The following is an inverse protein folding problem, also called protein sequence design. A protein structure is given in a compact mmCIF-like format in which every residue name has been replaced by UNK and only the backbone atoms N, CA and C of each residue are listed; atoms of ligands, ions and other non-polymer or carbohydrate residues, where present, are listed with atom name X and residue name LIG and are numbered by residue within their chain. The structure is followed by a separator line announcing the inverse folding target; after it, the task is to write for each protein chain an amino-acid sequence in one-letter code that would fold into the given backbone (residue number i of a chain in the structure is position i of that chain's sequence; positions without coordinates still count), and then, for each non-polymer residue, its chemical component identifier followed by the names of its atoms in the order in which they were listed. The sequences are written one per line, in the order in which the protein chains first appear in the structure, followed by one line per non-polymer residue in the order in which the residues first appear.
data_IF_203924543618
#
_entry.id   IF_203924543618
#
_cell.length_a   1.000
_cell.length_b   1.000
_cell.length_c   1.000
_cell.angle_alpha   90.00
_cell.angle_beta   90.00
_cell.angle_gamma   90.00
#
_symmetry.space_group_name_H-M   'P 1'
#
loop_
_entity.id
_entity.type
_entity.pdbx_description
1 polymer ?
#
# COMPACT_ATOMS: atom_id res chain seq x y z
N UNK A 1 14.61 -27.88 -27.48
CA UNK A 1 14.63 -26.68 -26.26
C UNK A 1 13.74 -27.81 -25.29
N UNK A 2 14.97 -27.61 -24.35
CA UNK A 2 14.70 -28.31 -23.35
C UNK A 2 13.40 -27.74 -22.29
N UNK A 3 12.98 -28.54 -21.37
CA UNK A 3 11.36 -28.25 -20.56
C UNK A 3 12.56 -27.18 -19.58
N UNK A 4 13.53 -27.68 -18.76
CA UNK A 4 14.23 -27.15 -17.99
C UNK A 4 14.10 -25.56 -18.07
N UNK A 5 14.38 -24.84 -19.07
CA UNK A 5 14.67 -23.59 -19.80
C UNK A 5 13.12 -22.95 -19.32
N UNK A 6 12.30 -23.27 -20.00
CA UNK A 6 10.95 -23.52 -19.94
C UNK A 6 10.28 -22.45 -18.20
N UNK A 7 10.75 -23.82 -17.59
CA UNK A 7 10.28 -23.66 -15.77
C UNK A 7 11.16 -22.76 -15.33
N UNK A 8 12.38 -22.36 -15.35
CA UNK A 8 13.58 -21.38 -15.18
C UNK A 8 12.92 -20.42 -15.39
N UNK A 9 12.49 -20.01 -16.43
CA UNK A 9 11.80 -18.71 -17.17
C UNK A 9 10.47 -18.54 -16.54
N UNK A 10 9.74 -19.54 -16.29
CA UNK A 10 8.33 -18.96 -15.58
C UNK A 10 8.55 -18.88 -13.95
N UNK A 11 9.46 -19.43 -13.26
CA UNK A 11 9.81 -18.69 -11.87
C UNK A 11 10.00 -17.61 -12.18
N UNK A 12 11.37 -17.30 -12.90
CA UNK A 12 11.69 -15.47 -12.77
C UNK A 12 10.68 -15.15 -12.97
N UNK A 13 9.84 -15.06 -13.54
CA UNK A 13 8.28 -14.04 -13.97
C UNK A 13 7.78 -14.41 -13.03
N UNK A 14 7.69 -15.55 -12.40
CA UNK A 14 6.62 -15.12 -10.91
C UNK A 14 7.38 -14.07 -9.83
N UNK A 15 8.70 -14.68 -9.82
CA UNK A 15 9.49 -13.54 -8.41
C UNK A 15 9.71 -11.92 -8.58
N UNK A 16 9.61 -11.73 -10.07
CA UNK A 16 9.26 -10.64 -10.53
C UNK A 16 7.83 -9.63 -10.19
N UNK A 17 7.00 -10.82 -10.34
CA UNK A 17 5.28 -10.20 -10.49
C UNK A 17 5.14 -10.07 -8.60
N UNK A 18 5.80 -10.99 -8.09
CA UNK A 18 5.94 -11.03 -6.52
C UNK A 18 6.66 -9.64 -6.17
N UNK A 19 7.78 -9.29 -6.39
CA UNK A 19 8.25 -8.53 -5.45
C UNK A 19 7.73 -6.81 -6.33
N UNK A 20 6.77 -7.16 -7.48
CA UNK A 20 5.97 -5.94 -8.10
C UNK A 20 5.31 -5.36 -6.98
N UNK A 21 4.35 -6.42 -6.94
CA UNK A 21 3.08 -6.43 -6.06
C UNK A 21 3.50 -5.60 -4.50
N UNK A 22 4.83 -6.99 -4.30
CA UNK A 22 5.36 -6.31 -2.46
C UNK A 22 6.00 -4.49 -2.73
N UNK A 23 5.98 -4.38 -3.84
CA UNK A 23 6.87 -3.17 -3.83
C UNK A 23 6.38 -2.12 -4.62
N UNK A 24 4.85 -2.62 -4.83
CA UNK A 24 3.93 -1.20 -5.04
C UNK A 24 2.47 -1.58 -4.69
N UNK A 25 2.22 -2.62 -4.34
CA UNK A 25 0.97 -2.80 -3.73
C UNK A 25 0.91 -2.38 -2.35
N UNK A 26 1.95 -2.68 -1.35
CA UNK A 26 2.00 -3.04 0.02
C UNK A 26 2.20 -1.04 0.02
N UNK A 27 3.11 -0.16 -0.18
CA UNK A 27 3.35 1.14 -0.28
C UNK A 27 2.09 1.48 -0.81
N UNK A 28 1.33 1.34 -1.72
CA UNK A 28 0.40 1.99 -2.25
C UNK A 28 -1.01 2.07 -1.75
N UNK A 29 -1.43 0.65 -0.47
CA UNK A 29 -2.11 0.30 0.62
C UNK A 29 -2.06 1.36 1.49
N UNK A 30 -0.87 1.20 2.04
CA UNK A 30 -0.47 2.44 3.36
C UNK A 30 -0.60 3.77 2.94
N UNK A 31 -0.04 4.21 1.64
CA UNK A 31 -0.77 5.60 1.39
C UNK A 31 -2.46 5.90 1.19
N UNK A 32 -2.65 4.71 0.52
CA UNK A 32 -4.24 4.49 0.65
C UNK A 32 -4.96 4.69 2.51
N UNK A 33 -4.60 4.10 3.12
CA UNK A 33 -5.22 3.12 4.40
C UNK A 33 -4.91 5.16 5.56
N UNK A 34 -3.24 5.60 4.93
CA UNK A 34 -2.94 6.50 6.12
C UNK A 34 -3.47 7.57 5.61
N UNK A 35 -3.49 7.82 4.37
CA UNK A 35 -4.18 8.95 3.62
C UNK A 35 -5.49 8.94 3.94
N UNK A 36 -6.37 8.32 3.54
CA UNK A 36 -7.84 8.09 3.76
C UNK A 36 -8.38 8.11 5.17
N UNK A 37 -7.41 7.28 6.21
CA UNK A 37 -7.36 7.99 7.35
C UNK A 37 -7.20 8.99 7.89
N UNK A 38 -6.08 9.70 7.58
CA UNK A 38 -5.74 11.56 7.76
C UNK A 38 -7.17 12.13 7.18
N UNK A 39 -7.67 11.70 6.20
CA UNK A 39 -8.15 12.32 5.56
C UNK A 39 -9.61 12.89 5.75
N UNK A 40 -10.37 11.34 6.43
CA UNK A 40 -11.37 11.26 7.55
C UNK A 40 -11.08 11.87 8.61
N UNK A 41 -10.24 11.77 9.20
CA UNK A 41 -10.09 12.53 10.74
C UNK A 41 -10.07 13.93 10.33
N UNK A 42 -9.40 14.49 9.29
CA UNK A 42 -9.25 16.27 8.77
C UNK A 42 -10.61 16.31 8.49
N UNK A 43 -11.73 15.61 7.87
CA UNK A 43 -12.68 16.13 7.25
C UNK A 43 -13.74 16.05 8.28
N UNK A 44 -14.30 14.76 9.01
CA UNK A 44 -14.64 15.06 10.76
C UNK A 44 -14.12 16.50 11.47
N UNK A 45 -12.94 16.98 11.67
CA UNK A 45 -12.61 18.25 12.20
C UNK A 45 -13.33 18.98 11.18
N UNK A 46 -13.48 19.46 9.99
CA UNK A 46 -14.45 20.32 9.55
C UNK A 46 -15.30 20.32 10.19
N UNK A 47 -16.65 19.09 10.42
CA UNK A 47 -17.81 19.20 10.70
C UNK A 47 -18.14 19.34 11.93
N UNK A 48 -17.06 18.89 12.84
CA UNK A 48 -17.40 18.35 14.12
C UNK A 48 -16.32 19.48 14.86
N UNK A 49 -15.45 20.45 14.60
CA UNK A 49 -14.92 21.44 15.13
C UNK A 49 -13.21 20.93 15.31
N UNK A 50 -12.29 21.44 14.96
CA UNK A 50 -10.41 21.05 15.47
C UNK A 50 -10.68 20.46 17.03
N UNK A 51 -10.14 19.19 16.93
CA UNK A 51 -9.67 18.46 18.30
C UNK A 51 -9.03 19.83 19.36
N UNK A 52 -9.57 19.81 20.60
CA UNK A 52 -9.43 20.80 21.50
C UNK A 52 -7.49 20.80 22.00
N UNK A 53 -7.39 21.49 22.98
CA UNK A 53 -5.66 21.55 23.07
C UNK A 53 -5.67 20.66 24.06
N UNK A 54 -4.45 20.42 24.57
CA UNK A 54 -4.68 19.47 25.59
C UNK A 54 -4.68 20.17 26.52
N UNK A 55 -5.56 19.72 27.61
CA UNK A 55 -5.63 20.24 29.13
C UNK A 55 -4.12 20.04 29.65
N UNK A 56 -3.65 21.18 30.20
CA UNK A 56 -2.17 21.34 31.24
C UNK A 56 -2.48 21.64 32.40
#
# INVERSE_FOLDING_TARGET
MSLAEEQKTTRRKEAKLFIFLVAFLFPLLSVAIVGGYGFIIWFLQMLYGPPGPPNG
#
